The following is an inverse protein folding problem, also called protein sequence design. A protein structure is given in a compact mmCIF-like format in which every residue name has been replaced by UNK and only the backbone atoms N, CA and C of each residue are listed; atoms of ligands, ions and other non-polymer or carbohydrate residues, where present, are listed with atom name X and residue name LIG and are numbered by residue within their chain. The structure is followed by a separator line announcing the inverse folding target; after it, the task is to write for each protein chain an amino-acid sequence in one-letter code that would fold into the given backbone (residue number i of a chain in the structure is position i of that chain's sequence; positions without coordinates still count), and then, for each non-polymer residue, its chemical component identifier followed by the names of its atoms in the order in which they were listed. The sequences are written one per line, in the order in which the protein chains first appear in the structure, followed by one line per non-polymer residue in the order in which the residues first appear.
data_IF_594089126691
#
_entry.id   IF_594089126691
#
_cell.length_a   1.000
_cell.length_b   1.000
_cell.length_c   1.000
_cell.angle_alpha   90.00
_cell.angle_beta   90.00
_cell.angle_gamma   90.00
#
_symmetry.space_group_name_H-M   'P 1'
#
loop_
_entity.id
_entity.type
_entity.pdbx_description
1 polymer ?
#
# COMPACT_ATOMS: atom_id res chain seq x y z
N UNK A 1 -19.27 6.35 -9.53
CA UNK A 1 -18.27 7.00 -9.80
C UNK A 1 -17.08 6.85 -9.46
N UNK A 2 -15.70 6.58 -9.97
CA UNK A 2 -14.37 6.80 -9.46
C UNK A 2 -14.14 8.53 -9.19
N UNK A 3 -13.78 8.31 -8.11
CA UNK A 3 -13.29 9.83 -7.66
C UNK A 3 -11.54 9.55 -8.71
N UNK A 4 -11.31 11.33 -9.12
CA UNK A 4 -10.70 11.53 -10.24
C UNK A 4 -9.61 12.77 -9.44
N UNK A 5 -8.47 12.65 -9.30
CA UNK A 5 -7.80 14.03 -8.69
C UNK A 5 -7.69 15.08 -10.50
N UNK A 6 -7.68 16.29 -9.68
CA UNK A 6 -8.12 17.38 -11.28
C UNK A 6 -6.25 17.86 -10.76
N UNK A 7 -5.83 17.38 -11.92
CA UNK A 7 -4.22 17.98 -12.10
C UNK A 7 -4.50 17.49 -13.83
N UNK A 8 -4.31 19.15 -14.80
CA UNK A 8 -3.61 19.42 -16.13
C UNK A 8 -2.78 19.79 -16.51
N UNK A 9 -1.54 18.67 -16.41
CA UNK A 9 -0.27 19.28 -16.86
C UNK A 9 0.24 17.87 -17.25
N UNK A 10 0.68 17.80 -18.80
CA UNK A 10 1.15 16.75 -19.92
C UNK A 10 1.83 16.14 -19.33
N UNK A 11 2.65 15.78 -18.40
CA UNK A 11 3.24 15.09 -18.06
C UNK A 11 2.96 13.61 -17.25
N UNK A 12 3.34 12.32 -17.35
CA UNK A 12 2.97 10.98 -16.88
C UNK A 12 2.76 11.14 -15.35
N UNK A 13 1.28 10.80 -14.82
CA UNK A 13 1.25 11.04 -13.00
C UNK A 13 0.70 9.97 -12.58
N UNK A 14 2.00 9.37 -11.17
CA UNK A 14 1.74 8.81 -10.30
C UNK A 14 0.21 8.39 -10.14
N UNK A 15 -0.37 7.28 -10.18
CA UNK A 15 -1.80 7.19 -9.56
C UNK A 15 -1.99 5.20 -8.68
N UNK A 16 -2.51 5.88 -8.02
CA UNK A 16 -3.17 4.46 -6.89
C UNK A 16 -4.49 4.43 -7.37
N UNK A 17 -4.49 2.68 -7.82
CA UNK A 17 -5.62 2.70 -8.62
C UNK A 17 -6.20 1.69 -7.53
N UNK A 18 -7.46 1.83 -7.06
CA UNK A 18 -8.25 0.64 -6.41
C UNK A 18 -9.57 0.11 -7.30
N UNK A 19 -9.86 -1.11 -6.83
CA UNK A 19 -10.47 -1.97 -7.97
C UNK A 19 -12.00 -2.52 -7.28
N UNK A 20 -12.61 -3.06 -8.05
CA UNK A 20 -13.96 -3.40 -7.41
C UNK A 20 -13.76 -4.82 -7.79
N UNK A 21 -13.75 -5.40 -6.84
CA UNK A 21 -13.90 -7.61 -6.83
C UNK A 21 -15.19 -7.74 -6.97
N UNK A 22 -15.75 -8.84 -8.07
CA UNK A 22 -16.60 -8.99 -8.19
C UNK A 22 -17.75 -9.85 -7.21
N UNK A 23 -16.38 -10.74 -6.23
CA UNK A 23 -16.82 -11.01 -5.26
C UNK A 23 -16.83 -10.29 -3.34
N UNK A 24 -16.24 -9.38 -3.94
CA UNK A 24 -16.41 -8.46 -2.81
C UNK A 24 -14.41 -8.70 -2.42
N UNK A 25 -14.29 -7.74 -1.56
CA UNK A 25 -12.91 -7.55 -1.12
C UNK A 25 -13.24 -7.54 0.63
N UNK A 26 -12.21 -8.62 1.99
CA UNK A 26 -12.17 -8.98 3.00
C UNK A 26 -10.70 -8.31 3.45
N UNK A 27 -10.83 -8.21 4.70
CA UNK A 27 -9.23 -8.17 5.48
C UNK A 27 -8.54 -9.82 5.06
N UNK A 28 -7.62 -10.06 5.24
CA UNK A 28 -7.43 -11.63 5.06
C UNK A 28 -7.98 -12.32 6.84
N UNK A 29 -7.68 -11.75 7.96
CA UNK A 29 -7.50 -11.99 8.87
C UNK A 29 -9.35 -12.41 9.12
N UNK A 30 -10.53 -11.88 8.34
CA UNK A 30 -11.38 -11.92 8.40
C UNK A 30 -11.99 -13.10 7.90
N UNK A 31 -10.96 -13.69 6.63
CA UNK A 31 -11.66 -15.04 5.56
C UNK A 31 -11.55 -16.12 6.55
N UNK A 32 -12.47 -17.26 6.17
CA UNK A 32 -12.53 -18.37 6.58
C UNK A 32 -11.59 -19.31 7.06
N UNK A 33 -10.92 -19.57 5.85
CA UNK A 33 -9.80 -20.21 5.47
C UNK A 33 -8.55 -19.60 4.75
N UNK A 34 -7.74 -20.61 4.60
CA UNK A 34 -6.32 -20.47 3.46
C UNK A 34 -7.23 -20.63 2.12
N UNK A 35 -7.78 -21.48 1.53
CA UNK A 35 -8.99 -21.42 0.45
C UNK A 35 -9.61 -20.12 -0.07
N UNK A 36 -10.22 -19.78 0.87
CA UNK A 36 -10.78 -18.56 0.65
C UNK A 36 -9.52 -17.46 0.83
N UNK A 37 -8.65 -17.43 1.52
CA UNK A 37 -7.11 -16.25 1.00
C UNK A 37 -6.73 -16.58 0.01
N UNK A 38 -6.46 -17.61 -0.42
CA UNK A 38 -5.87 -18.08 -1.92
C UNK A 38 -7.01 -17.77 -2.94
N UNK A 39 -8.39 -17.65 -3.17
CA UNK A 39 -9.31 -17.51 -4.12
C UNK A 39 -9.16 -15.75 -4.28
N UNK A 40 -9.06 -14.89 -2.89
CA UNK A 40 -9.67 -13.67 -2.87
C UNK A 40 -7.75 -12.96 -3.60
N UNK A 41 -6.65 -13.37 -3.12
CA UNK A 41 -5.66 -13.32 -3.74
C UNK A 41 -5.64 -13.58 -5.34
N UNK A 42 -6.17 -14.27 -5.57
CA UNK A 42 -5.99 -14.85 -7.52
C UNK A 42 -6.94 -14.27 -7.70
N UNK A 43 -8.42 -13.53 -7.41
CA UNK A 43 -9.07 -12.47 -7.57
C UNK A 43 -9.14 -11.14 -8.18
N UNK A 44 -7.71 -10.93 -6.89
CA UNK A 44 -7.23 -9.88 -7.20
C UNK A 44 -6.19 -9.39 -8.12
N UNK A 45 -5.22 -10.44 -8.47
CA UNK A 45 -4.20 -10.72 -9.74
C UNK A 45 -5.17 -10.66 -10.75
N UNK A 46 -6.32 -11.46 -10.87
CA UNK A 46 -6.99 -11.05 -12.09
C UNK A 46 -7.40 -9.67 -12.34
N UNK A 47 -7.95 -9.50 -11.48
CA UNK A 47 -8.82 -7.95 -11.66
C UNK A 47 -7.74 -7.28 -12.07
N UNK A 48 -6.03 -6.69 -11.37
CA UNK A 48 -4.95 -5.96 -12.14
C UNK A 48 -4.90 -6.38 -13.36
N UNK A 49 -4.25 -7.92 -13.54
CA UNK A 49 -4.13 -7.97 -15.08
C UNK A 49 -4.85 -7.24 -15.87
N UNK A 50 -6.25 -7.65 -15.82
CA UNK A 50 -7.36 -7.44 -16.84
C UNK A 50 -7.47 -6.10 -16.78
N UNK A 51 -7.61 -5.15 -16.21
CA UNK A 51 -6.81 -3.56 -16.42
C UNK A 51 -5.35 -3.31 -16.51
N UNK A 52 -4.69 -3.62 -16.62
CA UNK A 52 -3.79 -3.38 -17.06
C UNK A 52 -3.68 -3.86 -18.51
N UNK A 53 -4.44 -4.94 -19.26
CA UNK A 53 -4.28 -5.15 -20.50
C UNK A 53 -5.34 -4.24 -20.76
N UNK A 54 -6.36 -3.54 -20.41
CA UNK A 54 -7.26 -2.65 -20.78
C UNK A 54 -6.15 -1.22 -21.47
N UNK A 55 -5.38 -1.14 -20.54
CA UNK A 55 -4.23 0.08 -20.23
C UNK A 55 -3.27 -0.20 -21.13
N UNK A 56 -3.25 -1.11 -21.41
CA UNK A 56 -2.03 -1.68 -22.42
C UNK A 56 -1.64 -0.04 -23.55
N UNK A 57 -2.52 0.25 -24.44
CA UNK A 57 -2.39 1.28 -24.87
C UNK A 57 -1.32 2.63 -24.47
N UNK A 58 -1.91 3.28 -23.29
CA UNK A 58 -1.17 4.32 -22.54
C UNK A 58 0.28 3.93 -21.85
N UNK A 59 0.53 2.81 -22.06
CA UNK A 59 1.87 2.14 -21.57
C UNK A 59 2.10 2.09 -20.39
N UNK A 60 1.67 1.71 -19.27
CA UNK A 60 1.78 2.13 -18.04
C UNK A 60 3.05 1.75 -17.32
N UNK A 61 3.88 3.02 -17.00
CA UNK A 61 5.10 2.66 -16.21
C UNK A 61 5.09 2.41 -14.75
N UNK A 62 6.34 1.94 -14.31
CA UNK A 62 6.39 1.65 -12.74
C UNK A 62 5.52 0.83 -12.22
N UNK A 63 4.78 -0.14 -12.81
CA UNK A 63 3.86 -0.55 -12.05
C UNK A 63 4.13 -1.08 -10.75
N UNK A 64 2.88 -1.07 -9.89
CA UNK A 64 3.33 -1.79 -8.60
C UNK A 64 1.96 -2.54 -8.59
N UNK A 65 1.62 -4.16 -8.76
CA UNK A 65 0.93 -4.60 -8.13
C UNK A 65 0.75 -5.20 -6.72
N UNK A 66 -0.33 -4.38 -5.96
CA UNK A 66 -0.42 -4.76 -4.75
C UNK A 66 -1.13 -6.49 -3.94
N UNK A 67 -0.53 -7.45 -2.90
CA UNK A 67 -0.64 -8.50 -3.78
C UNK A 67 -1.78 -9.16 -2.58
N UNK A 68 -2.22 -8.03 -1.57
CA UNK A 68 -3.36 -8.70 -0.67
C UNK A 68 -4.29 -7.31 -0.82
N UNK A 69 -3.93 -6.49 -1.74
CA UNK A 69 -5.22 -5.26 -1.60
C UNK A 69 -5.44 -4.79 -2.77
N UNK A 70 -6.78 -5.27 -3.23
CA UNK A 70 -7.22 -4.66 -4.43
C UNK A 70 -6.80 -3.09 -5.41
N UNK A 71 -5.62 -3.00 -5.33
CA UNK A 71 -5.08 -2.20 -6.13
C UNK A 71 -3.94 -2.31 -6.63
N UNK A 72 -3.45 -1.23 -7.31
CA UNK A 72 -1.97 -1.12 -8.18
C UNK A 72 -1.83 0.39 -8.71
N UNK A 73 -0.52 0.47 -8.10
CA UNK A 73 0.00 1.65 -8.60
C UNK A 73 0.52 1.58 -9.75
N UNK A 74 0.89 2.68 -10.52
CA UNK A 74 1.27 3.14 -11.76
C UNK A 74 1.65 4.39 -11.75
N UNK A 75 2.62 4.89 -13.08
CA UNK A 75 2.59 5.95 -13.77
C UNK A 75 2.17 6.04 -15.26
N UNK A 76 0.82 7.04 -15.70
CA UNK A 76 0.00 6.74 -16.43
C UNK A 76 -0.16 8.50 -16.86
N UNK A 77 -0.05 8.27 -18.59
CA UNK A 77 -0.26 10.09 -19.31
C UNK A 77 -1.68 10.90 -18.74
N UNK A 78 -1.73 11.66 -18.34
CA UNK A 78 -2.87 12.37 -18.46
C UNK A 78 -4.20 12.09 -18.76
N UNK A 79 -3.99 11.33 -20.38
CA UNK A 79 -5.14 11.08 -20.78
C UNK A 79 -5.51 9.42 -20.56
N UNK A 80 -5.04 8.97 -19.76
CA UNK A 80 -5.52 7.50 -19.02
C UNK A 80 -6.24 7.52 -18.56
N UNK A 81 -6.66 9.02 -17.81
CA UNK A 81 -7.26 9.27 -16.34
C UNK A 81 -9.19 8.89 -17.22
N UNK A 82 -9.35 9.60 -18.01
CA UNK A 82 -10.73 9.36 -18.87
C UNK A 82 -11.07 7.73 -18.95
N UNK A 83 -10.24 7.02 -19.19
CA UNK A 83 -10.03 5.46 -19.60
C UNK A 83 -10.63 4.95 -18.51
N UNK A 84 -9.72 5.18 -17.35
CA UNK A 84 -9.59 4.58 -15.46
C UNK A 84 -10.97 5.37 -15.01
N UNK A 85 -11.50 6.55 -15.20
CA UNK A 85 -13.09 7.03 -15.04
C UNK A 85 -13.81 6.34 -15.22
N UNK A 86 -13.77 5.68 -16.73
CA UNK A 86 -15.00 5.02 -17.12
C UNK A 86 -15.03 3.66 -16.78
N UNK A 87 -14.24 2.84 -16.41
CA UNK A 87 -13.85 1.14 -16.40
C UNK A 87 -14.29 1.35 -15.42
N UNK A 88 -15.62 0.20 -15.64
CA UNK A 88 -16.42 -0.29 -14.34
C UNK A 88 -16.00 -1.49 -13.05
N UNK A 89 -14.59 -1.68 -13.15
CA UNK A 89 -13.45 -2.04 -12.61
C UNK A 89 -12.94 -1.48 -11.70
N UNK A 90 -13.10 -0.36 -11.76
CA UNK A 90 -12.15 1.02 -11.17
C UNK A 90 -12.82 1.42 -10.15
N UNK A 91 -12.40 1.52 -9.06
CA UNK A 91 -13.22 1.75 -7.87
C UNK A 91 -13.18 3.22 -7.45
N UNK A 92 -12.05 3.63 -7.49
CA UNK A 92 -11.41 5.02 -7.67
C UNK A 92 -9.80 4.96 -7.63
N UNK A 93 -9.51 6.47 -8.20
CA UNK A 93 -8.21 6.76 -8.68
C UNK A 93 -7.77 8.00 -7.70
N UNK A 94 -6.50 7.99 -7.30
CA UNK A 94 -5.88 8.61 -5.60
C UNK A 94 -4.32 9.12 -6.31
N UNK A 95 -3.88 10.39 -6.28
CA UNK A 95 -2.61 10.59 -6.88
C UNK A 95 -1.60 9.77 -5.66
N UNK A 96 -0.16 9.21 -6.20
CA UNK A 96 0.54 8.95 -5.59
C UNK A 96 1.66 10.14 -5.65
N UNK A 97 1.41 10.86 -3.72
CA UNK A 97 2.07 12.01 -3.38
C UNK A 97 3.41 11.52 -2.04
N UNK A 98 4.61 11.93 -2.90
CA UNK A 98 5.27 11.48 -1.21
C UNK A 98 5.28 12.44 -0.33
N UNK A 99 5.22 11.73 1.02
CA UNK A 99 4.94 12.25 2.39
C UNK A 99 6.21 12.34 2.90
N UNK A 100 6.54 13.47 3.28
CA UNK A 100 7.77 14.01 4.25
C UNK A 100 7.92 13.27 5.82
N UNK A 101 8.94 13.10 6.05
CA UNK A 101 8.87 12.63 7.42
C UNK A 101 8.70 13.71 8.50
N UNK A 102 7.70 13.40 9.69
CA UNK A 102 7.67 14.24 10.77
C UNK A 102 7.98 13.80 12.36
N UNK A 103 8.90 14.68 12.91
CA UNK A 103 9.71 14.31 14.11
C UNK A 103 8.66 14.31 14.78
N UNK A 104 7.83 13.57 16.12
CA UNK A 104 7.82 13.77 17.50
C UNK A 104 8.55 13.29 18.70
N UNK A 105 8.83 14.03 19.91
CA UNK A 105 9.56 13.58 20.61
C UNK A 105 8.79 12.82 21.99
N UNK A 106 9.02 11.82 22.45
CA UNK A 106 7.57 11.42 23.51
C UNK A 106 8.34 10.18 24.34
N UNK A 107 10.01 10.45 24.80
CA UNK A 107 10.39 8.86 25.66
C UNK A 107 9.85 9.12 26.77
N UNK A 108 9.71 10.34 27.54
CA UNK A 108 10.27 10.69 29.18
C UNK A 108 8.39 10.64 29.46
N UNK A 109 7.77 11.24 28.32
CA UNK A 109 6.71 11.29 28.75
C UNK A 109 4.92 10.33 28.62
N UNK A 110 5.79 8.88 28.41
CA UNK A 110 4.70 7.36 28.17
C UNK A 110 5.77 6.67 29.32
N UNK A 111 6.30 7.32 30.38
CA UNK A 111 7.05 6.30 31.04
C UNK A 111 7.65 4.98 30.74
N UNK A 112 8.17 4.70 29.89
CA UNK A 112 8.85 3.45 29.94
C UNK A 112 9.48 3.40 30.31
N UNK A 113 10.43 4.21 31.19
CA UNK A 113 11.52 3.44 32.49
C UNK A 113 11.17 2.92 33.52
N UNK A 114 9.94 3.41 34.10
CA UNK A 114 9.20 2.64 34.90
C UNK A 114 8.58 1.04 34.50
N UNK A 115 8.88 1.00 33.17
CA UNK A 115 8.21 -0.16 32.49
C UNK A 115 9.29 -1.24 32.29
N UNK A 116 10.15 -0.62 32.10
CA UNK A 116 11.45 -1.51 31.90
C UNK A 116 12.62 -1.57 33.43
N UNK A 117 12.17 -1.00 34.61
CA UNK A 117 12.41 -1.40 35.58
C UNK A 117 11.05 -2.40 36.11
N UNK A 118 10.33 -2.25 35.76
CA UNK A 118 9.65 -3.72 35.85
C UNK A 118 9.32 -5.20 35.02
N UNK A 119 10.81 -5.04 33.95
CA UNK A 119 11.14 -6.16 33.47
C UNK A 119 10.02 -6.39 32.28
N UNK A 120 9.57 -5.61 31.82
CA UNK A 120 8.94 -5.66 30.66
C UNK A 120 9.89 -4.98 29.24
N UNK A 121 10.21 -6.10 28.87
CA UNK A 121 11.43 -5.92 27.56
C UNK A 121 10.93 -6.07 26.06
N UNK A 122 9.92 -6.44 25.73
CA UNK A 122 9.31 -6.57 24.48
C UNK A 122 9.92 -8.03 24.16
N UNK A 123 10.74 -8.77 24.99
CA UNK A 123 11.20 -10.71 24.26
C UNK A 123 10.03 -11.00 23.56
N UNK A 124 9.98 -11.72 22.36
CA UNK A 124 9.01 -12.44 21.51
C UNK A 124 8.22 -11.89 20.73
N UNK A 125 8.38 -10.04 20.85
CA UNK A 125 7.79 -9.27 20.28
C UNK A 125 7.96 -8.82 18.57
N UNK A 126 7.60 -8.82 18.16
CA UNK A 126 8.38 -8.12 16.53
C UNK A 126 7.77 -6.94 16.41
N UNK A 127 8.49 -6.00 16.59
CA UNK A 127 7.52 -4.07 15.81
C UNK A 127 8.18 -4.25 14.06
N UNK A 128 7.06 -4.15 13.03
CA UNK A 128 7.04 -3.12 11.96
C UNK A 128 7.60 -1.82 12.00
N UNK A 129 8.73 -0.98 11.64
CA UNK A 129 8.49 0.11 11.29
C UNK A 129 8.39 0.41 10.05
N UNK A 130 7.81 1.61 9.63
CA UNK A 130 7.79 2.11 8.60
C UNK A 130 7.96 3.70 8.17
N UNK A 131 9.72 3.23 8.17
CA UNK A 131 10.14 4.49 7.58
C UNK A 131 11.61 4.47 6.74
N UNK A 132 12.48 5.53 6.78
CA UNK A 132 13.23 5.84 5.95
C UNK A 132 14.43 4.61 5.71
N UNK A 133 14.04 4.21 6.69
CA UNK A 133 14.99 2.88 7.10
C UNK A 133 15.90 3.06 8.53
N UNK A 134 17.26 1.95 8.83
CA UNK A 134 17.87 1.69 9.57
C UNK A 134 19.17 1.60 9.80
N UNK A 135 20.34 2.28 10.50
CA UNK A 135 21.48 1.86 10.26
C UNK A 135 21.71 0.19 11.44
N UNK A 136 21.88 -0.36 10.42
CA UNK A 136 22.26 -2.00 10.93
C UNK A 136 23.40 -2.24 11.04
N UNK A 137 24.22 -1.10 11.27
CA UNK A 137 25.20 -1.22 11.62
C UNK A 137 25.69 -0.91 13.24
N UNK A 138 24.72 0.36 13.57
CA UNK A 138 24.60 1.21 14.98
C UNK A 138 24.77 0.29 16.29
N UNK A 139 26.13 0.07 16.97
CA UNK A 139 25.91 -0.63 18.23
C UNK A 139 24.59 -0.88 18.96
N UNK A 140 23.76 0.22 18.79
CA UNK A 140 22.53 0.17 19.81
C UNK A 140 21.67 -0.99 19.10
N UNK A 141 21.58 -1.36 18.08
CA UNK A 141 20.79 -1.64 17.31
C UNK A 141 21.16 -3.56 16.88
N UNK A 142 22.20 -4.07 17.35
CA UNK A 142 23.07 -5.16 17.38
C UNK A 142 22.05 -6.26 17.72
N UNK A 143 21.90 -7.14 17.16
CA UNK A 143 20.78 -8.34 17.52
C UNK A 143 19.10 -7.64 17.78
N UNK A 144 18.75 -6.77 17.03
CA UNK A 144 17.52 -6.11 17.17
C UNK A 144 16.72 -5.45 15.94
N UNK A 145 17.31 -5.74 14.81
CA UNK A 145 17.26 -5.49 13.73
C UNK A 145 17.01 -7.48 12.77
N UNK A 146 15.56 -7.35 12.38
CA UNK A 146 15.54 -9.04 11.24
C UNK A 146 15.70 -8.51 9.80
#
# INVERSE_FOLDING_TARGET
MASIPATTSGGPLRVIIGLRLAAGYAVEGALSDQQAVNAQRAQIAAAQRDLLQRLAAFRPADVKQFRYLPYLAAELPGAALAALASDPAVSEVVEDLAVEPSLITSVPLIGAPGAWASGYSGAGQTVAVLDTGVDTSHPFLSGKTV
#
